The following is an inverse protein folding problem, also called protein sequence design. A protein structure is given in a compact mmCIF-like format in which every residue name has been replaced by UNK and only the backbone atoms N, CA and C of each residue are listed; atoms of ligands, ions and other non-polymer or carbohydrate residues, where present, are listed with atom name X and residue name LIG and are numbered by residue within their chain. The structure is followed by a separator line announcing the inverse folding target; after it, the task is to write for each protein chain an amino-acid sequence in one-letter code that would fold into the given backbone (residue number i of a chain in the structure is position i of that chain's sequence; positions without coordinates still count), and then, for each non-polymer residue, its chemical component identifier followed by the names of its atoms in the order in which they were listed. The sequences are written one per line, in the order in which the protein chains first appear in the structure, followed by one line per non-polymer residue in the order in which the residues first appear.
data_IF_846295150303
#
_entry.id   IF_846295150303
#
_cell.length_a   1.000
_cell.length_b   1.000
_cell.length_c   1.000
_cell.angle_alpha   90.00
_cell.angle_beta   90.00
_cell.angle_gamma   90.00
#
_symmetry.space_group_name_H-M   'P 1'
#
loop_
_entity.id
_entity.type
_entity.pdbx_description
1 polymer ?
#
# COMPACT_ATOMS: atom_id res chain seq x y z
N UNK A 1 -29.59 36.59 -32.03
CA UNK A 1 -30.09 36.02 -31.09
C UNK A 1 -29.56 34.67 -30.66
N UNK A 2 -28.52 34.68 -29.87
CA UNK A 2 -27.74 33.85 -29.19
C UNK A 2 -28.25 32.74 -28.96
N UNK A 3 -28.14 31.87 -28.58
CA UNK A 3 -28.55 30.57 -28.09
C UNK A 3 -26.93 29.88 -27.42
N UNK A 4 -27.30 30.17 -26.15
CA UNK A 4 -26.10 29.69 -25.40
C UNK A 4 -26.36 28.36 -24.62
N UNK A 5 -26.38 27.45 -25.34
CA UNK A 5 -26.25 25.89 -24.75
C UNK A 5 -25.05 25.41 -24.06
N UNK A 6 -24.85 25.95 -23.10
CA UNK A 6 -23.89 25.73 -21.78
C UNK A 6 -24.34 24.51 -21.40
N UNK A 7 -23.77 23.23 -22.05
CA UNK A 7 -23.47 21.56 -21.14
C UNK A 7 -23.37 22.05 -20.10
N UNK A 8 -24.23 21.14 -18.94
CA UNK A 8 -23.37 21.02 -17.41
C UNK A 8 -21.99 20.10 -17.23
N UNK A 9 -20.60 20.34 -17.85
CA UNK A 9 -19.87 19.60 -17.44
C UNK A 9 -19.53 19.01 -16.05
N UNK A 10 -20.46 17.67 -16.21
CA UNK A 10 -20.19 17.26 -14.54
C UNK A 10 -19.13 16.74 -14.15
N UNK A 11 -18.20 17.31 -13.97
CA UNK A 11 -16.76 17.44 -13.24
C UNK A 11 -17.14 17.32 -11.66
N UNK A 12 -17.26 16.12 -10.84
CA UNK A 12 -18.07 16.15 -9.61
C UNK A 12 -16.35 15.52 -9.61
N UNK A 13 -16.00 16.01 -8.23
CA UNK A 13 -15.10 15.82 -7.36
C UNK A 13 -14.01 14.99 -6.88
N UNK A 14 -12.98 14.08 -7.24
CA UNK A 14 -12.31 13.60 -7.36
C UNK A 14 -11.14 13.79 -6.62
N UNK A 15 -11.12 15.38 -6.30
CA UNK A 15 -10.07 15.95 -5.41
C UNK A 15 -10.49 15.79 -3.89
N UNK A 16 -11.46 15.57 -3.46
CA UNK A 16 -11.69 16.09 -1.66
C UNK A 16 -10.35 15.42 -1.35
N UNK A 17 -10.44 13.90 -1.61
CA UNK A 17 -9.41 13.00 -0.66
C UNK A 17 -8.32 13.36 -0.60
N UNK A 18 -7.89 13.57 -2.30
CA UNK A 18 -6.42 14.18 -2.17
C UNK A 18 -6.48 15.64 -1.49
N UNK A 19 -7.24 16.70 -1.16
CA UNK A 19 -7.38 17.80 -1.01
C UNK A 19 -7.36 17.52 1.43
N UNK A 20 -7.86 16.39 1.68
CA UNK A 20 -7.90 15.90 2.75
C UNK A 20 -6.51 16.01 3.49
N UNK A 21 -6.95 17.61 4.69
CA UNK A 21 -5.34 17.79 5.30
C UNK A 21 -5.43 16.43 6.25
N UNK A 22 -5.45 15.33 6.73
CA UNK A 22 -5.51 14.08 6.99
C UNK A 22 -4.47 13.30 5.66
N UNK A 23 -5.11 13.11 5.12
CA UNK A 23 -4.76 12.60 3.66
C UNK A 23 -3.17 12.69 3.22
N UNK A 24 -3.05 14.14 2.94
CA UNK A 24 -1.60 15.06 2.89
C UNK A 24 -0.56 14.92 4.20
N UNK A 25 -1.00 14.78 5.55
CA UNK A 25 0.14 14.51 6.93
C UNK A 25 0.20 13.39 6.69
N UNK A 26 -0.39 12.21 6.77
CA UNK A 26 0.01 11.30 6.56
C UNK A 26 0.82 10.84 5.39
N UNK A 27 0.19 10.77 4.08
CA UNK A 27 1.49 10.83 3.10
C UNK A 27 2.94 11.56 3.18
N UNK A 28 3.00 12.38 3.88
CA UNK A 28 3.71 13.13 4.39
C UNK A 28 5.07 12.33 5.17
N UNK A 29 3.85 12.29 6.30
CA UNK A 29 4.93 11.04 8.00
C UNK A 29 5.63 9.79 6.39
N UNK A 30 4.85 8.92 6.19
CA UNK A 30 5.17 7.87 5.72
C UNK A 30 6.48 8.15 4.48
N UNK A 31 6.06 9.07 4.00
CA UNK A 31 8.00 9.99 3.28
C UNK A 31 8.52 9.64 3.56
N UNK A 32 8.22 10.74 5.23
CA UNK A 32 9.29 10.82 6.28
C UNK A 32 10.06 9.78 7.15
N UNK A 33 9.18 8.98 7.09
CA UNK A 33 9.44 7.21 7.61
C UNK A 33 10.43 6.50 6.86
N UNK A 34 9.73 6.37 5.22
CA UNK A 34 10.54 5.34 4.25
C UNK A 34 12.17 6.10 4.52
N UNK A 35 11.88 7.58 3.94
CA UNK A 35 13.65 8.05 3.74
C UNK A 35 14.22 7.86 4.93
N UNK A 36 14.09 8.01 6.11
CA UNK A 36 14.99 7.73 7.22
C UNK A 36 15.48 6.61 7.36
N UNK A 37 14.46 5.60 7.54
CA UNK A 37 14.83 4.12 7.31
C UNK A 37 15.52 3.79 6.17
N UNK A 38 15.69 4.22 5.06
CA UNK A 38 16.32 4.54 4.06
C UNK A 38 17.62 5.00 4.07
N UNK A 39 17.95 5.84 4.58
CA UNK A 39 19.14 6.25 5.33
C UNK A 39 19.85 6.23 6.35
N UNK A 40 19.02 5.43 7.55
CA UNK A 40 19.64 4.68 8.85
C UNK A 40 20.53 3.05 8.14
N UNK A 41 20.35 2.89 7.04
CA UNK A 41 20.94 1.32 6.44
C UNK A 41 22.43 1.52 5.90
N UNK A 42 23.16 2.36 6.56
CA UNK A 42 24.02 1.89 6.69
C UNK A 42 24.63 0.65 7.76
N UNK A 43 26.11 -0.03 7.21
CA UNK A 43 25.91 -1.50 8.23
C UNK A 43 26.19 -1.53 9.59
N UNK A 44 24.98 -1.35 10.35
CA UNK A 44 24.99 -1.60 11.52
C UNK A 44 25.37 -3.02 11.78
N UNK A 45 26.88 -3.18 12.30
CA UNK A 45 27.28 -4.40 12.74
C UNK A 45 26.47 -5.31 13.76
N UNK A 46 25.53 -5.11 13.31
CA UNK A 46 24.20 -5.85 14.63
C UNK A 46 24.51 -7.62 14.45
N UNK A 47 24.69 -8.24 15.50
CA UNK A 47 24.72 -9.74 15.47
C UNK A 47 23.71 -10.38 14.68
N UNK A 48 23.97 -11.84 13.86
CA UNK A 48 22.82 -12.32 13.63
C UNK A 48 22.19 -13.06 14.80
N UNK A 49 21.03 -13.49 14.39
CA UNK A 49 19.89 -13.29 15.61
C UNK A 49 20.09 -15.07 15.36
N UNK A 50 20.16 -15.57 16.49
CA UNK A 50 19.89 -17.32 16.71
C UNK A 50 18.92 -17.68 16.21
N UNK A 51 19.12 -18.88 15.39
CA UNK A 51 17.37 -19.10 14.89
C UNK A 51 16.79 -20.50 16.42
N UNK A 52 16.18 -19.62 16.43
CA UNK A 52 14.84 -20.04 17.83
C UNK A 52 14.12 -19.49 18.73
N UNK A 53 14.24 -18.04 18.90
CA UNK A 53 13.27 -17.09 19.62
C UNK A 53 12.00 -17.42 18.98
N UNK A 54 10.85 -18.05 19.16
CA UNK A 54 9.70 -18.36 19.14
C UNK A 54 9.28 -16.47 19.87
N UNK A 55 8.78 -16.00 19.61
CA UNK A 55 8.34 -14.81 20.01
C UNK A 55 7.40 -14.86 21.21
N UNK A 56 7.48 -13.98 22.03
CA UNK A 56 6.39 -14.02 23.32
C UNK A 56 5.15 -15.00 22.98
N UNK A 57 4.49 -15.87 23.79
CA UNK A 57 3.37 -16.37 23.54
C UNK A 57 1.94 -15.43 23.05
N UNK A 58 2.13 -13.77 23.67
CA UNK A 58 1.09 -13.33 23.43
C UNK A 58 0.84 -12.31 22.20
N UNK A 59 2.12 -12.28 21.64
CA UNK A 59 2.18 -11.51 20.58
C UNK A 59 1.35 -12.58 19.21
N UNK A 60 1.87 -13.36 18.91
CA UNK A 60 0.47 -14.42 18.20
C UNK A 60 -0.74 -14.07 18.30
N UNK A 61 -1.65 -14.36 19.20
CA UNK A 61 -2.72 -13.98 20.19
C UNK A 61 -3.10 -12.65 20.02
N UNK A 62 -2.68 -11.96 20.02
CA UNK A 62 -3.03 -10.22 19.98
C UNK A 62 -3.09 -9.28 18.22
N UNK A 63 -2.06 -10.23 17.66
CA UNK A 63 -2.15 -10.14 16.13
C UNK A 63 -3.29 -10.73 15.61
N UNK A 64 -3.68 -12.21 15.81
CA UNK A 64 -5.13 -12.88 15.89
C UNK A 64 -6.18 -12.51 15.96
N UNK A 65 -6.58 -11.21 17.01
CA UNK A 65 -7.40 -10.92 18.05
C UNK A 65 -7.68 -9.18 16.83
N UNK A 66 -6.57 -8.57 16.53
CA UNK A 66 -6.97 -7.48 15.57
C UNK A 66 -7.10 -7.86 14.29
N UNK A 67 -6.32 -8.93 13.72
CA UNK A 67 -7.63 -9.63 12.35
C UNK A 67 -8.62 -9.32 12.33
N UNK A 68 -9.08 -10.07 13.24
CA UNK A 68 -10.37 -10.56 13.00
C UNK A 68 -11.10 -9.62 13.69
N UNK A 69 -11.01 -8.73 14.51
CA UNK A 69 -11.62 -7.26 14.67
C UNK A 69 -11.50 -6.68 13.40
N UNK A 70 -10.68 -6.50 12.68
CA UNK A 70 -10.40 -5.50 11.41
C UNK A 70 -11.60 -6.15 10.29
N UNK A 71 -11.42 -7.66 10.50
CA UNK A 71 -12.57 -8.95 9.45
C UNK A 71 -14.20 -8.22 9.76
N UNK A 72 -14.66 -8.31 11.36
CA UNK A 72 -15.49 -8.16 11.94
C UNK A 72 -16.74 -7.72 10.97
N UNK A 73 -16.05 -6.12 10.50
CA UNK A 73 -16.90 -5.52 9.70
C UNK A 73 -17.09 -6.29 8.09
N UNK A 74 -18.57 -6.42 8.04
CA UNK A 74 -18.71 -6.51 6.66
C UNK A 74 -18.36 -6.04 5.57
N UNK A 75 -18.37 -4.72 5.85
CA UNK A 75 -17.52 -3.70 4.63
C UNK A 75 -16.16 -4.02 4.65
N UNK A 76 -15.23 -3.87 5.22
CA UNK A 76 -13.93 -4.60 5.52
C UNK A 76 -13.68 -5.98 5.01
N UNK A 77 -14.74 -6.70 5.16
CA UNK A 77 -14.59 -8.11 4.82
C UNK A 77 -15.03 -7.98 2.56
N UNK A 78 -15.86 -7.25 2.75
CA UNK A 78 -16.16 -6.78 1.17
C UNK A 78 -15.06 -6.52 0.58
N UNK A 79 -14.31 -5.00 0.81
CA UNK A 79 -13.01 -5.28 0.32
C UNK A 79 -11.73 -5.97 0.56
N UNK A 80 -11.96 -7.06 1.35
CA UNK A 80 -11.00 -8.26 1.19
C UNK A 80 -11.06 -9.00 0.21
N UNK A 81 -12.53 -9.33 0.06
CA UNK A 81 -13.14 -9.88 -1.67
C UNK A 81 -12.70 -9.28 -2.60
N UNK A 82 -12.83 -7.83 -2.81
CA UNK A 82 -12.60 -7.55 -4.11
C UNK A 82 -11.22 -7.14 -4.30
N UNK A 83 -10.38 -6.81 -2.90
CA UNK A 83 -8.73 -7.51 -3.53
C UNK A 83 -8.45 -8.57 -3.96
N UNK A 84 -8.69 -9.41 -3.50
CA UNK A 84 -8.51 -10.56 -4.20
C UNK A 84 -9.23 -11.07 -5.70
N UNK A 85 -10.55 -10.54 -5.54
CA UNK A 85 -11.23 -10.52 -7.13
C UNK A 85 -10.68 -9.64 -8.52
N UNK A 86 -10.04 -8.87 -7.67
CA UNK A 86 -10.23 -7.34 -8.72
C UNK A 86 -8.70 -6.66 -8.96
N UNK A 87 -8.41 -6.55 -7.25
CA UNK A 87 -6.94 -5.65 -7.47
C UNK A 87 -5.80 -6.69 -7.48
N UNK A 88 -6.04 -7.67 -6.89
CA UNK A 88 -4.58 -8.45 -6.78
C UNK A 88 -4.19 -9.24 -8.38
N UNK A 89 -4.97 -9.34 -8.69
CA UNK A 89 -4.79 -9.70 -10.77
C UNK A 89 -3.93 -8.26 -11.18
N UNK A 90 -4.46 -7.15 -11.35
CA UNK A 90 -3.84 -6.52 -11.93
C UNK A 90 -2.10 -6.26 -11.04
N UNK A 91 -2.00 -6.40 -9.89
CA UNK A 91 -1.00 -6.06 -9.22
C UNK A 91 0.13 -7.57 -9.81
N UNK A 92 -0.53 -8.75 -9.93
CA UNK A 92 0.25 -9.86 -10.58
C UNK A 92 0.53 -9.61 -11.88
N UNK A 93 0.06 -8.71 -12.87
CA UNK A 93 0.24 -9.03 -14.15
C UNK A 93 1.90 -9.13 -14.72
N UNK A 94 2.05 -10.19 -15.16
CA UNK A 94 3.34 -11.15 -15.59
C UNK A 94 4.29 -11.86 -14.33
N UNK A 95 3.31 -12.08 -13.44
CA UNK A 95 3.74 -12.96 -12.04
C UNK A 95 2.81 -13.83 -12.23
N UNK A 96 3.56 -15.39 -12.52
CA UNK A 96 2.45 -16.52 -12.70
C UNK A 96 2.51 -17.05 -11.24
N UNK A 97 3.56 -16.89 -9.94
CA UNK A 97 3.35 -17.07 -9.00
C UNK A 97 2.12 -16.36 -8.37
N UNK A 98 1.83 -15.44 -8.76
CA UNK A 98 0.40 -14.75 -8.06
C UNK A 98 0.77 -14.30 -6.45
N UNK A 99 1.90 -13.35 -6.31
CA UNK A 99 2.32 -13.00 -5.32
C UNK A 99 1.29 -12.17 -4.39
N UNK A 100 0.63 -11.45 -5.23
CA UNK A 100 -0.50 -10.59 -4.69
C UNK A 100 -1.49 -11.29 -4.34
N UNK A 101 -2.32 -12.00 -5.55
CA UNK A 101 -2.91 -12.95 -5.27
C UNK A 101 -3.19 -14.16 -4.25
N UNK A 102 -1.82 -14.44 -3.79
CA UNK A 102 -1.79 -15.86 -2.55
C UNK A 102 -0.77 -15.14 -1.64
N UNK A 103 0.73 -15.24 -1.96
CA UNK A 103 1.66 -14.40 -0.73
C UNK A 103 1.07 -13.70 0.00
N UNK A 104 0.67 -12.64 -0.51
CA UNK A 104 0.15 -11.13 0.58
C UNK A 104 -1.10 -11.52 1.08
N UNK A 105 -1.93 -11.70 0.67
CA UNK A 105 -2.91 -12.21 1.50
C UNK A 105 -2.65 -12.90 2.69
N UNK A 106 -2.01 -14.48 2.62
CA UNK A 106 -1.72 -15.43 3.65
C UNK A 106 -0.61 -14.49 4.87
N UNK A 107 0.26 -13.86 3.90
CA UNK A 107 0.99 -12.60 4.92
C UNK A 107 0.13 -11.92 5.86
N UNK A 108 -0.53 -11.47 5.22
CA UNK A 108 -1.42 -10.51 5.85
C UNK A 108 -2.33 -10.86 7.03
N UNK A 109 -2.78 -12.45 7.51
CA UNK A 109 -3.00 -12.96 8.36
C UNK A 109 -2.18 -12.78 9.55
N UNK A 110 -0.68 -12.38 9.20
CA UNK A 110 0.14 -12.53 11.01
C UNK A 110 0.76 -11.15 10.59
N UNK A 111 -0.26 -10.08 9.64
CA UNK A 111 0.65 -8.76 9.50
C UNK A 111 -0.42 -7.74 9.47
N UNK A 112 -0.92 -7.11 10.59
CA UNK A 112 -2.06 -6.25 10.44
C UNK A 112 -1.70 -5.11 9.78
N UNK A 113 -0.59 -4.22 9.75
CA UNK A 113 -0.06 -3.17 8.71
C UNK A 113 -0.60 -3.74 7.87
N UNK A 114 -0.21 -4.86 6.76
CA UNK A 114 -0.18 -5.14 5.41
C UNK A 114 -1.91 -5.24 5.08
N UNK A 115 -2.56 -5.83 6.49
CA UNK A 115 -3.96 -5.89 5.63
C UNK A 115 -4.55 -5.25 5.74
N UNK A 116 -4.29 -3.76 6.65
CA UNK A 116 -5.09 -2.51 6.63
C UNK A 116 -4.83 -1.98 5.35
N UNK A 117 -3.30 -2.57 5.16
CA UNK A 117 -2.89 -1.64 3.25
C UNK A 117 -3.46 -2.34 2.20
N UNK A 118 -3.99 -3.47 1.92
CA UNK A 118 -4.75 -4.32 1.06
C UNK A 118 -5.99 -3.59 1.11
N UNK A 119 -6.95 -3.56 2.50
CA UNK A 119 -8.15 -3.41 2.51
C UNK A 119 -8.12 -1.71 1.99
N UNK A 120 -7.12 -0.53 2.23
CA UNK A 120 -7.02 0.38 1.77
C UNK A 120 -7.33 0.77 0.54
N UNK A 121 -6.62 0.04 -0.31
CA UNK A 121 -6.06 -0.27 -1.66
C UNK A 121 -7.39 -0.54 -1.97
N UNK A 122 -7.93 -1.69 -1.91
CA UNK A 122 -9.37 -2.15 -2.65
C UNK A 122 -10.03 -1.18 -2.33
N UNK A 123 -10.53 -0.43 -0.75
CA UNK A 123 -11.27 0.52 -0.57
C UNK A 123 -11.48 1.96 -1.43
N UNK A 124 -10.32 2.12 -2.40
CA UNK A 124 -10.02 3.19 -2.98
C UNK A 124 -10.19 2.81 -4.09
N UNK A 125 -9.98 1.43 -4.79
CA UNK A 125 -10.49 0.96 -6.24
C UNK A 125 -11.77 0.62 -6.41
N UNK A 126 -12.76 0.96 -5.31
CA UNK A 126 -13.89 0.62 -5.56
C UNK A 126 -14.42 2.30 -5.43
N UNK A 127 -14.14 2.90 -4.96
CA UNK A 127 -14.57 4.45 -4.26
C UNK A 127 -14.40 4.85 -6.02
N UNK A 128 -13.23 4.70 -6.78
CA UNK A 128 -12.99 5.18 -7.76
C UNK A 128 -14.36 4.32 -8.96
N UNK A 129 -14.48 3.30 -9.03
CA UNK A 129 -15.51 2.69 -9.96
C UNK A 129 -16.58 2.62 -9.78
N UNK A 130 -17.22 3.00 -8.36
CA UNK A 130 -18.44 3.39 -8.54
C UNK A 130 -19.43 4.84 -8.36
N UNK A 131 -18.53 5.46 -8.55
CA UNK A 131 -18.62 7.34 -8.15
C UNK A 131 -19.49 7.15 -7.27
N UNK A 132 -20.02 6.47 -6.21
CA UNK A 132 -21.13 6.44 -5.35
C UNK A 132 -20.63 6.16 -4.38
N UNK A 133 -20.95 7.13 -3.12
CA UNK A 133 -20.69 7.36 -1.54
C UNK A 133 -19.57 7.62 -1.61
N UNK A 134 -19.47 9.13 -0.95
CA UNK A 134 -18.25 9.71 0.14
C UNK A 134 -18.04 8.71 1.43
N UNK A 135 -17.15 7.53 1.11
CA UNK A 135 -16.86 6.95 2.22
C UNK A 135 -15.63 6.99 2.24
N UNK A 136 -15.41 7.47 3.33
CA UNK A 136 -13.62 8.22 3.35
C UNK A 136 -12.72 6.95 3.78
N UNK A 137 -13.51 5.35 3.76
CA UNK A 137 -13.44 4.34 4.45
C UNK A 137 -11.59 4.19 4.24
N UNK A 138 -11.58 4.27 2.65
CA UNK A 138 -9.93 4.14 2.11
C UNK A 138 -8.97 5.00 3.08
N UNK A 139 -9.16 6.42 3.48
CA UNK A 139 -8.49 7.12 4.63
C UNK A 139 -8.16 6.56 5.72
N UNK A 140 -9.36 6.36 6.24
CA UNK A 140 -9.16 5.91 7.94
C UNK A 140 -8.24 4.16 7.85
N UNK A 141 -8.78 3.68 6.73
CA UNK A 141 -7.91 2.20 6.25
C UNK A 141 -6.21 2.85 6.19
N UNK A 142 -5.77 3.27 5.45
CA UNK A 142 -4.35 4.15 5.09
C UNK A 142 -3.71 4.65 6.28
N UNK A 143 -4.50 5.24 7.08
CA UNK A 143 -4.19 5.91 8.23
C UNK A 143 -3.60 4.80 9.36
N UNK A 144 -4.51 4.07 9.48
CA UNK A 144 -4.35 2.77 10.60
C UNK A 144 -3.30 2.10 9.93
N UNK A 145 -2.86 1.54 8.74
CA UNK A 145 -1.91 1.03 8.26
C UNK A 145 -0.78 1.42 8.01
N UNK A 146 -0.31 3.18 7.95
CA UNK A 146 0.87 3.89 8.25
C UNK A 146 0.99 3.51 10.07
N UNK A 147 -0.02 3.90 10.88
CA UNK A 147 0.45 3.60 12.28
C UNK A 147 0.86 2.43 13.16
N UNK A 148 0.64 0.87 12.22
CA UNK A 148 0.90 -0.13 12.23
C UNK A 148 2.39 0.08 11.68
N UNK A 149 2.40 0.41 9.86
CA UNK A 149 3.68 0.25 9.41
C UNK A 149 4.95 0.41 10.49
N UNK A 150 4.62 2.16 10.87
CA UNK A 150 5.85 2.90 11.98
C UNK A 150 6.72 1.44 12.87
N UNK A 151 6.61 0.65 13.29
CA UNK A 151 7.27 0.21 14.71
C UNK A 151 8.12 -0.86 13.47
N UNK A 152 7.33 -1.29 12.52
CA UNK A 152 7.54 -2.33 11.65
C UNK A 152 8.98 -1.72 10.63
N UNK A 153 8.70 -0.37 10.63
CA UNK A 153 9.95 0.48 9.69
C UNK A 153 11.47 0.50 10.40
N UNK A 154 11.08 0.86 12.00
CA UNK A 154 11.87 0.31 12.84
C UNK A 154 12.62 -0.62 13.28
N UNK A 155 12.03 -2.13 13.11
CA UNK A 155 12.20 -3.18 13.38
C UNK A 155 12.91 -3.32 12.20
N UNK A 156 12.81 -2.45 11.15
CA UNK A 156 13.57 -3.23 9.22
C UNK A 156 13.64 -4.80 8.99
N UNK A 157 11.58 -4.94 9.26
CA UNK A 157 11.22 -6.22 9.11
C UNK A 157 10.78 -6.18 7.60
N UNK A 158 11.90 -6.94 6.76
CA UNK A 158 11.16 -7.18 4.92
C UNK A 158 9.40 -7.05 4.74
N UNK A 159 8.80 -7.54 5.49
CA UNK A 159 7.35 -7.37 5.54
C UNK A 159 6.86 -5.54 5.47
N UNK A 160 7.76 -5.04 5.57
CA UNK A 160 7.57 -3.21 5.10
C UNK A 160 7.38 -3.09 3.70
N UNK A 161 8.21 -3.53 2.69
CA UNK A 161 8.72 -3.66 1.19
C UNK A 161 7.09 -3.91 0.58
N UNK A 162 6.05 -4.98 1.16
CA UNK A 162 4.88 -5.14 0.04
C UNK A 162 3.88 -4.19 0.89
N UNK A 163 4.23 -3.69 1.88
CA UNK A 163 3.15 -2.77 2.38
C UNK A 163 3.35 -0.88 1.89
N UNK A 164 4.54 -0.96 1.60
CA UNK A 164 5.06 0.63 1.13
C UNK A 164 4.74 0.64 -0.07
N UNK A 165 4.81 -0.29 -1.11
CA UNK A 165 4.38 -0.66 -2.97
C UNK A 165 2.79 -0.86 -2.39
N UNK A 166 2.36 -1.33 -1.73
CA UNK A 166 0.39 -1.35 -1.62
C UNK A 166 0.20 -0.33 -1.40
N UNK A 167 0.82 0.35 -0.42
CA UNK A 167 0.31 2.44 -0.23
C UNK A 167 0.66 3.32 -1.29
N UNK A 168 1.70 2.64 -1.69
CA UNK A 168 2.68 3.49 -2.99
C UNK A 168 1.24 3.35 -4.38
N UNK A 169 0.79 2.41 -4.21
CA UNK A 169 -0.28 2.14 -5.73
C UNK A 169 -1.76 3.01 -4.93
N UNK A 170 -1.78 3.00 -3.87
CA UNK A 170 -3.35 3.43 -3.37
C UNK A 170 -3.18 5.54 -3.95
N UNK A 171 -1.76 5.33 -3.37
CA UNK A 171 -0.93 6.85 -3.50
C UNK A 171 -1.35 7.45 -5.15
N UNK A 172 -0.70 6.00 -5.87
CA UNK A 172 -0.75 6.42 -7.58
C UNK A 172 -2.12 6.68 -7.94
N UNK A 173 -2.77 5.83 -7.49
CA UNK A 173 -4.52 5.61 -7.65
C UNK A 173 -4.99 7.59 -7.32
N UNK A 174 -4.67 8.04 -6.32
CA UNK A 174 -4.95 9.57 -6.01
C UNK A 174 -4.10 10.37 -6.52
N UNK A 175 -3.04 10.19 -6.90
CA UNK A 175 -2.51 11.37 -7.57
C UNK A 175 -2.58 11.97 -8.82
N UNK A 176 -2.36 13.13 -9.24
CA UNK A 176 -2.18 13.86 -10.16
C UNK A 176 -1.09 12.58 -11.15
N UNK A 177 -0.92 13.06 -12.17
CA UNK A 177 0.32 12.78 -12.99
C UNK A 177 1.71 13.55 -12.98
N UNK A 178 1.78 14.43 -12.21
CA UNK A 178 2.69 15.13 -11.79
C UNK A 178 3.02 14.79 -10.21
N UNK A 179 2.62 14.19 -9.49
CA UNK A 179 3.29 13.84 -8.70
C UNK A 179 3.37 12.43 -7.69
N UNK A 180 3.14 11.34 -9.03
CA UNK A 180 3.37 10.13 -8.98
C UNK A 180 5.08 9.79 -9.03
N UNK A 181 5.78 10.11 -9.57
CA UNK A 181 7.60 10.30 -9.08
C UNK A 181 7.65 10.15 -7.95
N UNK A 182 6.98 11.28 -7.16
CA UNK A 182 7.72 11.51 -5.64
C UNK A 182 7.32 10.67 -4.69
N UNK A 183 5.86 9.60 -5.14
CA UNK A 183 5.57 8.18 -4.77
C UNK A 183 6.38 6.86 -5.06
N UNK A 184 6.73 7.36 -6.03
CA UNK A 184 7.73 5.98 -6.11
C UNK A 184 9.30 6.13 -6.09
N UNK A 185 9.77 7.42 -5.62
CA UNK A 185 10.82 7.84 -4.77
C UNK A 185 10.77 7.27 -3.86
N UNK A 186 10.46 7.03 -2.76
CA UNK A 186 10.56 6.87 -1.25
C UNK A 186 10.10 5.13 -1.70
N UNK A 187 9.16 4.23 -2.57
CA UNK A 187 9.71 2.84 -2.62
C UNK A 187 11.38 2.45 -3.60
N UNK A 188 11.64 3.56 -4.23
CA UNK A 188 13.30 3.22 -4.95
C UNK A 188 13.96 3.38 -3.94
N UNK A 189 13.87 4.47 -2.77
CA UNK A 189 15.11 4.55 -1.77
C UNK A 189 15.36 3.22 -0.63
N UNK A 190 14.11 2.64 -0.43
CA UNK A 190 13.74 1.27 0.21
C UNK A 190 14.14 0.17 -0.58
N UNK A 191 14.07 -0.04 -1.92
CA UNK A 191 14.16 -1.12 -2.55
C UNK A 191 15.96 -1.01 -2.48
N UNK A 192 16.82 -0.09 -2.72
CA UNK A 192 17.87 0.31 -2.64
C UNK A 192 18.93 0.19 -1.02
N UNK A 193 17.87 0.36 -0.12
CA UNK A 193 18.51 0.29 1.47
C UNK A 193 18.05 -1.39 1.67
N UNK A 194 17.79 -2.12 1.19
CA UNK A 194 17.56 -3.24 1.20
C UNK A 194 17.92 -4.16 0.61
N UNK A 195 18.64 -3.85 -0.56
CA UNK A 195 19.08 -4.82 -1.83
C UNK A 195 18.03 -5.23 -2.52
N UNK A 196 16.42 -4.67 -2.70
CA UNK A 196 15.53 -5.35 -3.07
C UNK A 196 15.94 -5.12 -4.50
N UNK A 197 15.64 -6.21 -5.77
CA UNK A 197 15.89 -6.06 -6.74
C UNK A 197 14.96 -6.83 -7.66
N UNK A 198 15.04 -7.08 -9.14
CA UNK A 198 14.68 -8.00 -9.81
C UNK A 198 14.95 -9.51 -9.98
N UNK A 199 15.91 -10.30 -8.95
CA UNK A 199 16.71 -11.21 -8.83
C UNK A 199 16.77 -11.77 -7.08
N UNK A 200 15.94 -10.47 -6.57
CA UNK A 200 15.72 -11.11 -5.04
C UNK A 200 14.66 -12.36 -4.98
N UNK A 201 14.17 -13.08 -5.70
CA UNK A 201 13.59 -14.30 -5.69
C UNK A 201 12.13 -13.67 -4.91
N UNK A 202 11.13 -15.05 -4.54
CA UNK A 202 10.04 -14.69 -4.30
C UNK A 202 9.11 -13.42 -4.29
N UNK A 203 8.60 -13.10 -3.10
CA UNK A 203 7.38 -11.87 -3.01
C UNK A 203 8.49 -11.02 -3.15
N UNK A 204 9.48 -10.72 -2.99
CA UNK A 204 10.02 -9.71 -3.06
C UNK A 204 10.65 -9.24 -4.56
N UNK A 205 11.07 -10.12 -5.25
CA UNK A 205 11.21 -10.02 -6.34
C UNK A 205 9.76 -9.49 -7.07
N UNK A 206 8.21 -10.09 -6.67
CA UNK A 206 7.15 -9.73 -7.31
C UNK A 206 6.66 -8.51 -7.26
N UNK A 207 7.08 -7.77 -6.10
CA UNK A 207 6.88 -6.67 -5.27
C UNK A 207 8.23 -5.76 -6.57
N UNK A 208 9.08 -6.18 -6.41
CA UNK A 208 10.19 -5.34 -7.25
C UNK A 208 9.25 -4.90 -8.82
N UNK A 209 9.06 -6.29 -9.18
CA UNK A 209 8.59 -6.00 -10.41
C UNK A 209 7.31 -5.40 -10.98
N UNK A 210 6.35 -5.38 -9.83
CA UNK A 210 5.35 -4.68 -9.78
C UNK A 210 5.45 -2.72 -9.46
N UNK A 211 6.71 -2.77 -8.67
CA UNK A 211 6.92 -1.58 -8.94
C UNK A 211 7.25 -0.72 -10.26
N UNK A 212 8.33 -1.80 -11.06
CA UNK A 212 9.14 -1.15 -12.20
C UNK A 212 7.84 -1.33 -12.60
N UNK A 213 6.67 -1.76 -13.14
CA UNK A 213 5.65 -1.87 -13.94
C UNK A 213 4.47 -0.43 -13.52
N UNK A 214 4.79 0.57 -12.32
CA UNK A 214 4.08 1.21 -12.08
C UNK A 214 4.90 2.42 -12.14
N UNK A 215 6.31 2.69 -12.48
CA UNK A 215 7.24 3.05 -12.99
C UNK A 215 6.74 3.49 -14.68
N UNK A 216 6.94 2.26 -15.04
CA UNK A 216 6.05 2.27 -16.82
C UNK A 216 5.17 2.91 -17.44
N UNK A 217 4.28 2.48 -16.60
CA UNK A 217 2.84 3.08 -17.11
C UNK A 217 2.35 4.00 -16.83
N UNK A 218 3.01 4.85 -16.19
CA UNK A 218 2.74 6.34 -16.07
C UNK A 218 3.59 7.31 -16.81
N UNK A 219 4.69 6.72 -17.83
CA UNK A 219 5.18 7.34 -18.86
C UNK A 219 4.46 6.97 -20.08
N UNK A 220 3.22 5.82 -20.08
CA UNK A 220 2.43 5.79 -21.30
C UNK A 220 1.56 6.82 -21.40
N UNK A 221 0.99 7.27 -20.45
CA UNK A 221 -0.42 8.30 -20.37
C UNK A 221 0.50 9.72 -20.56
N UNK A 222 1.37 9.76 -21.19
CA UNK A 222 1.69 11.66 -21.52
C UNK A 222 2.24 11.46 -23.11
#
# INVERSE_FOLDING_TARGET
MTDNSSSPSNSWPLDQFVQDPGYLAYQEELRCLIFNTAQTAAPSRETSPVPGEDGPPGEDFEVQAQIKAALSSPRRLAYLKNYVAQVAPWLDMFDSEGAFTVQVPVLARRCPALLYAILALSARQMERKESKQHSFDSLELYQEAIRLLNPLLQARDLTIIPICVILCCLEMMSASPQDWRRHLEGCAALFDAFDVNGFSGGLLQAVFWCYVRMGKVSLAAI
#
